data_IF_764974838941
#
_entry.id   IF_764974838941
#
_cell.length_a   1.000
_cell.length_b   1.000
_cell.length_c   1.000
_cell.angle_alpha   90.00
_cell.angle_beta   90.00
_cell.angle_gamma   90.00
#
_symmetry.space_group_name_H-M   'P 1'
#
loop_
_entity.id
_entity.type
_entity.pdbx_description
1 polymer ?
#
# COMPACT_ATOMS: atom_id res chain seq x y z
N UNK A 1 -31.47 -12.75 5.70
CA UNK A 1 -31.53 -14.20 6.87
C UNK A 1 -29.91 -14.68 7.28
N UNK A 2 -29.50 -14.55 8.72
CA UNK A 2 -28.35 -14.66 8.96
C UNK A 2 -28.77 -15.69 10.03
N UNK A 3 -27.58 -17.16 10.01
CA UNK A 3 -27.48 -18.01 10.43
C UNK A 3 -26.92 -18.19 12.17
N UNK A 4 -27.59 -17.53 13.01
CA UNK A 4 -27.85 -17.64 14.30
C UNK A 4 -26.32 -18.08 15.12
N UNK A 5 -24.93 -17.39 14.97
CA UNK A 5 -23.97 -17.88 15.42
C UNK A 5 -23.85 -16.89 16.78
N UNK A 6 -23.74 -17.38 18.14
CA UNK A 6 -23.59 -17.09 19.31
C UNK A 6 -22.51 -15.67 19.02
N UNK A 7 -22.15 -14.95 20.39
CA UNK A 7 -21.79 -13.94 20.03
C UNK A 7 -19.85 -14.33 20.66
N UNK A 8 -19.97 -15.66 21.60
CA UNK A 8 -18.82 -16.05 21.97
C UNK A 8 -18.09 -17.01 20.45
N UNK A 9 -19.37 -17.76 19.77
CA UNK A 9 -18.96 -18.48 18.76
C UNK A 9 -17.85 -17.29 17.70
N UNK A 10 -18.67 -16.32 17.33
CA UNK A 10 -18.07 -15.21 16.91
C UNK A 10 -16.82 -14.54 17.06
N UNK A 11 -16.68 -14.39 18.23
CA UNK A 11 -15.25 -14.05 19.22
C UNK A 11 -14.30 -14.82 19.16
N UNK A 12 -14.54 -16.33 19.28
CA UNK A 12 -13.50 -17.72 19.07
C UNK A 12 -13.24 -17.74 17.87
N UNK A 13 -13.90 -17.46 16.78
CA UNK A 13 -13.81 -17.30 15.04
C UNK A 13 -12.82 -16.33 14.50
N UNK A 14 -12.75 -15.02 14.96
CA UNK A 14 -12.50 -13.73 14.77
C UNK A 14 -11.00 -14.10 15.55
N UNK A 15 -10.60 -14.37 16.85
CA UNK A 15 -9.58 -14.70 17.41
C UNK A 15 -8.55 -15.68 16.68
N UNK A 16 -9.40 -16.65 15.39
CA UNK A 16 -8.12 -17.46 14.83
C UNK A 16 -8.42 -17.22 13.22
N UNK A 17 -8.89 -15.81 13.21
CA UNK A 17 -8.53 -15.39 11.61
C UNK A 17 -7.41 -15.15 11.51
N UNK A 18 -6.65 -16.30 10.30
CA UNK A 18 -5.46 -16.13 9.31
C UNK A 18 -6.00 -15.48 8.41
N UNK A 19 -5.02 -14.08 8.46
CA UNK A 19 -4.91 -13.22 6.93
C UNK A 19 -4.95 -13.90 5.89
N UNK A 20 -5.59 -13.45 4.51
CA UNK A 20 -5.58 -13.97 3.61
C UNK A 20 -4.33 -13.41 2.52
N UNK A 21 -3.35 -14.49 2.10
CA UNK A 21 -2.61 -14.03 1.37
C UNK A 21 -2.61 -12.84 0.31
N UNK A 22 -2.25 -11.62 0.37
CA UNK A 22 -2.98 -10.43 -0.46
C UNK A 22 -3.71 -9.24 -0.22
N UNK A 23 -3.63 -9.73 0.81
CA UNK A 23 -5.30 -8.72 1.59
C UNK A 23 -4.55 -7.67 3.19
N UNK A 24 -3.65 -6.96 2.43
CA UNK A 24 -3.08 -6.53 3.93
C UNK A 24 -2.16 -7.09 5.09
N UNK A 25 -1.48 -8.10 3.98
CA UNK A 25 -0.77 -9.33 4.86
C UNK A 25 0.54 -8.45 5.37
N UNK A 26 0.93 -8.71 6.71
CA UNK A 26 2.48 -8.22 7.03
C UNK A 26 3.26 -9.43 7.09
N UNK A 27 4.35 -8.58 6.67
CA UNK A 27 5.70 -9.59 6.14
C UNK A 27 6.89 -8.67 7.19
N UNK A 28 7.63 -8.90 7.70
CA UNK A 28 8.64 -8.46 8.96
C UNK A 28 9.82 -8.77 7.64
N UNK A 29 10.33 -7.84 7.02
CA UNK A 29 12.02 -8.07 6.64
C UNK A 29 13.03 -7.57 7.35
N UNK A 30 13.01 -7.07 8.34
CA UNK A 30 14.01 -7.18 9.11
C UNK A 30 13.42 -5.99 10.48
N UNK A 31 14.43 -5.98 11.59
CA UNK A 31 13.58 -4.52 12.60
C UNK A 31 13.46 -3.19 12.25
N UNK A 32 12.56 -3.12 12.68
CA UNK A 32 11.61 -1.73 11.87
C UNK A 32 11.57 -1.77 10.40
N UNK A 33 11.12 -3.18 9.45
CA UNK A 33 10.82 -3.25 7.98
C UNK A 33 9.92 -3.70 8.51
N UNK A 34 8.13 -2.95 7.54
CA UNK A 34 7.63 -4.01 7.88
C UNK A 34 7.09 -3.86 5.94
N UNK A 35 6.71 -4.53 5.45
CA UNK A 35 5.98 -4.54 3.83
C UNK A 35 4.44 -5.33 4.20
N UNK A 36 3.68 -4.56 3.86
CA UNK A 36 2.23 -4.95 3.76
C UNK A 36 1.99 -5.30 2.40
N UNK A 37 1.46 -6.55 2.25
CA UNK A 37 1.06 -7.44 0.85
C UNK A 37 -0.01 -6.84 0.31
N UNK A 38 -0.76 -6.29 -0.43
CA UNK A 38 -2.05 -6.06 -0.54
C UNK A 38 -2.27 -6.46 -1.84
N UNK A 39 -1.43 -6.79 -2.25
CA UNK A 39 -1.26 -7.17 -3.90
C UNK A 39 -2.43 -7.81 -4.54
N UNK A 40 -3.76 -8.68 -4.26
CA UNK A 40 -4.72 -9.41 -4.78
C UNK A 40 -5.62 -8.58 -5.71
N UNK A 41 -6.05 -6.95 -5.30
CA UNK A 41 -7.16 -6.68 -6.16
C UNK A 41 -6.61 -5.06 -6.08
N UNK A 42 -6.57 -3.89 -7.23
CA UNK A 42 -6.57 -2.77 -6.05
C UNK A 42 -8.09 -2.34 -7.57
N UNK A 43 -8.89 -1.37 -6.60
CA UNK A 43 -9.77 -0.98 -7.24
C UNK A 43 -9.63 0.79 -6.19
N UNK A 44 -10.38 2.05 -6.57
CA UNK A 44 -10.14 3.34 -5.67
C UNK A 44 -10.37 2.88 -4.21
N UNK A 45 -11.37 2.61 -4.30
CA UNK A 45 -12.13 2.09 -2.54
C UNK A 45 -10.88 1.32 -1.50
N UNK A 46 -10.65 0.14 -1.94
CA UNK A 46 -8.83 -0.38 -1.47
C UNK A 46 -8.10 -0.06 -1.35
N UNK A 47 -7.50 0.87 -2.76
CA UNK A 47 -6.42 1.62 -2.56
C UNK A 47 -6.33 3.09 -1.60
N UNK A 48 -7.57 3.92 -1.91
CA UNK A 48 -7.89 4.32 -0.58
C UNK A 48 -7.38 3.98 0.93
N UNK A 49 -8.29 2.86 0.68
CA UNK A 49 -8.36 2.07 2.32
C UNK A 49 -6.46 1.87 2.69
N UNK A 50 -6.01 1.38 1.41
CA UNK A 50 -4.80 0.95 1.99
C UNK A 50 -3.39 2.19 2.29
N UNK A 51 -3.92 3.37 1.79
CA UNK A 51 -3.22 4.68 1.81
C UNK A 51 -3.57 5.43 3.56
N UNK A 52 -4.84 5.36 3.75
CA UNK A 52 -5.35 5.40 5.38
C UNK A 52 -3.96 4.21 6.24
N UNK A 53 -4.26 3.22 6.29
CA UNK A 53 -3.63 2.07 6.79
C UNK A 53 -1.97 1.97 6.86
N UNK A 54 -1.60 2.69 5.75
CA UNK A 54 0.13 2.92 5.53
C UNK A 54 0.01 4.33 6.52
N UNK A 55 -0.48 5.59 6.44
CA UNK A 55 -0.82 6.26 6.87
C UNK A 55 -0.04 6.27 8.53
N UNK A 56 -0.64 5.29 9.22
CA UNK A 56 -0.58 5.25 10.72
C UNK A 56 0.28 4.28 11.08
N UNK A 57 1.25 3.98 10.41
CA UNK A 57 2.60 3.37 9.99
C UNK A 57 3.48 3.95 10.52
N UNK A 58 4.31 3.41 11.67
CA UNK A 58 5.63 4.41 11.89
C UNK A 58 7.01 4.49 10.98
N UNK A 59 7.50 5.34 10.96
CA UNK A 59 8.73 5.58 10.00
C UNK A 59 8.56 6.05 8.24
N UNK A 60 9.27 5.86 7.99
CA UNK A 60 9.12 6.39 6.63
C UNK A 60 8.39 5.33 5.66
N UNK A 61 7.11 5.79 5.35
CA UNK A 61 6.26 5.34 4.56
C UNK A 61 6.10 5.12 2.86
N UNK A 62 6.55 3.70 1.97
CA UNK A 62 6.56 4.14 1.21
C UNK A 62 5.25 3.48 -0.01
N UNK A 63 4.85 3.93 -0.61
CA UNK A 63 3.12 3.51 -1.02
C UNK A 63 3.68 3.13 -2.34
N UNK A 64 3.84 1.31 -3.03
CA UNK A 64 4.10 0.75 -3.95
C UNK A 64 3.00 0.40 -5.05
N UNK A 65 2.75 0.71 -6.38
CA UNK A 65 1.39 0.62 -6.70
C UNK A 65 1.59 0.37 -8.10
N UNK A 66 0.72 -0.56 -8.84
CA UNK A 66 -0.03 -0.98 -10.19
C UNK A 66 -0.94 -0.11 -10.85
N UNK A 67 -1.41 -0.60 -11.92
CA UNK A 67 -2.13 0.21 -12.63
C UNK A 67 -3.67 -0.54 -11.73
N UNK A 68 -4.51 0.25 -11.64
CA UNK A 68 -5.67 -0.48 -11.32
C UNK A 68 -6.73 -0.68 -12.26
N UNK A 69 -7.49 -1.96 -12.22
CA UNK A 69 -8.15 -2.59 -13.35
C UNK A 69 -9.74 -1.76 -13.70
N UNK A 70 -10.19 -2.23 -14.99
CA UNK A 70 -11.42 -2.18 -15.10
C UNK A 70 -12.25 -0.65 -14.89
N UNK A 71 -11.35 0.72 -15.38
CA UNK A 71 -11.80 1.42 -14.59
C UNK A 71 -12.50 2.62 -15.94
N UNK A 72 -12.05 1.87 -17.34
CA UNK A 72 -13.10 2.53 -18.71
C UNK A 72 -12.71 3.68 -18.64
N UNK A 73 -13.37 5.01 -18.81
CA UNK A 73 -12.90 6.51 -19.21
C UNK A 73 -12.73 7.46 -17.61
N UNK A 74 -13.02 6.42 -16.86
CA UNK A 74 -12.88 7.42 -15.63
C UNK A 74 -11.52 6.84 -14.77
N UNK A 75 -10.56 5.56 -15.25
CA UNK A 75 -9.63 5.71 -15.13
C UNK A 75 -8.65 6.66 -14.72
N UNK A 76 -8.10 7.07 -15.39
CA UNK A 76 -7.18 8.59 -15.02
C UNK A 76 -7.83 9.19 -13.38
N UNK A 77 -8.87 9.89 -14.04
CA UNK A 77 -9.44 10.36 -12.54
C UNK A 77 -9.36 9.60 -11.41
N UNK A 78 -9.77 8.28 -11.20
CA UNK A 78 -9.94 7.62 -10.08
C UNK A 78 -8.08 7.41 -10.09
N UNK A 79 -7.34 7.01 -10.60
CA UNK A 79 -5.29 6.61 -10.49
C UNK A 79 -5.20 8.83 -9.46
N UNK A 80 -6.05 9.67 -9.67
CA UNK A 80 -5.72 11.31 -9.58
C UNK A 80 -5.90 10.88 -7.60
N UNK A 81 -7.20 10.79 -7.74
CA UNK A 81 -7.82 10.76 -6.13
C UNK A 81 -6.87 9.53 -5.16
N UNK A 82 -6.26 8.69 -5.92
CA UNK A 82 -5.76 7.71 -4.92
C UNK A 82 -4.57 8.75 -4.86
N UNK A 83 -3.91 8.99 -5.89
CA UNK A 83 -2.22 9.94 -5.66
C UNK A 83 -2.74 11.16 -4.89
N UNK A 84 -4.02 11.90 -4.27
CA UNK A 84 -4.44 13.11 -3.86
C UNK A 84 -4.85 12.36 -2.43
N UNK A 85 -4.90 11.40 -2.23
CA UNK A 85 -5.14 10.97 -0.59
C UNK A 85 -3.94 10.51 -0.29
N UNK A 86 -3.13 9.63 -1.14
CA UNK A 86 -1.63 9.57 -0.50
C UNK A 86 -0.72 11.27 -0.03
N UNK A 87 -1.14 12.35 -0.75
CA UNK A 87 -0.73 13.42 -0.56
C UNK A 87 -1.30 14.01 0.93
N UNK A 88 -2.69 13.77 0.60
CA UNK A 88 -3.16 14.01 2.13
C UNK A 88 -2.90 13.20 3.32
N UNK A 89 -2.54 12.60 3.51
CA UNK A 89 -2.50 11.20 4.57
C UNK A 89 -0.63 11.43 4.93
N UNK A 90 -0.04 12.43 3.98
CA UNK A 90 1.28 12.53 4.13
C UNK A 90 2.39 11.53 4.22
N UNK A 91 1.85 10.72 2.79
CA UNK A 91 3.06 9.57 2.62
C UNK A 91 3.84 10.18 2.08
N UNK A 92 5.48 9.44 2.42
CA UNK A 92 6.50 10.47 2.56
C UNK A 92 7.14 9.61 0.85
N UNK A 93 6.64 8.45 0.24
CA UNK A 93 6.85 7.87 -1.13
C UNK A 93 5.84 7.45 -1.72
N UNK A 94 5.83 7.76 -2.63
CA UNK A 94 4.96 6.59 -3.95
C UNK A 94 5.50 6.26 -5.09
N UNK A 95 6.00 5.13 -5.33
CA UNK A 95 6.71 4.25 -6.36
C UNK A 95 5.84 3.47 -6.97
N UNK A 96 5.58 3.76 -8.73
CA UNK A 96 4.31 3.38 -8.90
C UNK A 96 5.00 2.98 -10.13
N UNK A 97 3.98 1.83 -11.04
CA UNK A 97 4.59 1.19 -12.53
C UNK A 97 3.28 0.25 -13.01
N UNK A 98 3.59 0.85 -14.24
CA UNK A 98 2.31 0.45 -15.09
C UNK A 98 1.80 1.58 -16.28
N UNK A 99 1.17 1.38 -17.30
CA UNK A 99 0.82 2.35 -18.04
C UNK A 99 -0.36 3.80 -17.41
N UNK A 100 -1.01 3.60 -16.08
CA UNK A 100 -1.71 4.75 -15.30
C UNK A 100 -1.26 5.09 -14.40
N UNK A 101 -0.95 4.17 -13.68
CA UNK A 101 -0.48 4.79 -12.27
C UNK A 101 0.18 5.65 -12.11
N UNK A 102 1.42 6.14 -13.10
CA UNK A 102 2.27 7.58 -12.97
C UNK A 102 0.69 8.62 -12.54
N UNK A 103 -0.23 8.35 -12.51
CA UNK A 103 -1.10 9.34 -12.49
C UNK A 103 -1.09 9.72 -10.58
N UNK A 104 -1.24 8.36 -10.20
CA UNK A 104 -1.00 8.73 -8.49
C UNK A 104 -0.01 8.84 -7.85
N UNK A 105 1.06 8.77 -8.63
CA UNK A 105 2.69 9.32 -7.75
C UNK A 105 2.55 10.83 -8.58
N UNK A 106 2.19 10.90 -9.48
CA UNK A 106 2.23 12.64 -10.22
C UNK A 106 1.47 13.17 -9.28
N UNK A 107 0.50 12.60 -8.82
CA UNK A 107 -0.81 13.44 -7.82
C UNK A 107 -0.40 13.64 -6.16
N UNK A 108 0.74 12.73 -5.96
CA UNK A 108 1.02 12.37 -4.96
C UNK A 108 1.73 13.45 -4.20
N UNK A 109 2.60 13.84 -5.48
CA UNK A 109 3.37 15.12 -5.15
C UNK A 109 5.08 14.82 -4.92
N UNK A 110 5.18 13.21 -4.59
CA UNK A 110 6.22 12.38 -3.82
C UNK A 110 6.63 11.36 -4.52
N UNK A 111 5.62 11.17 -5.50
CA UNK A 111 6.19 9.78 -6.46
C UNK A 111 7.16 9.72 -7.65
N UNK A 112 7.93 8.99 -7.74
CA UNK A 112 8.53 8.14 -9.25
C UNK A 112 7.66 7.34 -9.58
N UNK A 113 7.89 7.10 -11.36
CA UNK A 113 6.99 6.49 -11.71
C UNK A 113 7.91 5.76 -12.92
N UNK A 114 7.91 4.24 -13.38
CA UNK A 114 9.08 3.40 -13.61
C UNK A 114 7.85 2.99 -14.49
N UNK A 115 9.07 2.35 -15.84
CA UNK A 115 8.29 1.74 -16.91
C UNK A 115 8.19 0.43 -16.95
N UNK A 116 9.08 -0.30 -15.52
CA UNK A 116 9.14 -1.72 -15.23
C UNK A 116 9.13 -2.11 -14.00
N UNK A 117 8.70 -3.31 -13.04
CA UNK A 117 8.48 -3.42 -12.10
C UNK A 117 10.19 -3.92 -11.91
N UNK A 118 11.54 -4.33 -12.56
CA UNK A 118 12.61 -4.35 -12.34
C UNK A 118 13.44 -3.00 -11.75
N UNK A 119 13.08 -1.63 -11.92
CA UNK A 119 13.89 -1.00 -12.38
C UNK A 119 13.08 0.01 -11.51
N UNK A 120 11.74 -0.31 -10.68
CA UNK A 120 11.19 -0.46 -9.38
C UNK A 120 11.41 -1.18 -8.21
N UNK A 121 11.82 -2.20 -8.15
CA UNK A 121 12.17 -3.04 -7.54
C UNK A 121 13.93 -2.86 -7.29
N UNK A 122 14.56 -2.63 -8.14
CA UNK A 122 15.69 -1.69 -7.74
C UNK A 122 15.79 -0.79 -6.89
N UNK A 123 15.21 0.34 -7.11
CA UNK A 123 15.01 1.71 -6.79
C UNK A 123 14.59 1.34 -5.01
N UNK A 124 13.44 0.41 -5.08
CA UNK A 124 12.67 -0.06 -3.59
C UNK A 124 13.94 -0.09 -2.85
N UNK A 125 14.52 -1.39 -2.86
CA UNK A 125 15.75 -2.07 -2.68
C UNK A 125 17.08 -0.85 -1.97
N UNK A 126 16.97 0.13 -2.93
CA UNK A 126 17.75 1.39 -1.88
C UNK A 126 17.20 1.74 -1.19
N UNK A 127 15.71 2.28 -0.87
CA UNK A 127 15.00 2.51 -0.20
C UNK A 127 15.09 2.47 1.15
N UNK A 128 14.92 0.81 1.00
CA UNK A 128 14.90 -0.10 2.35
C UNK A 128 16.18 -0.16 2.89
N UNK A 129 17.30 -0.12 2.65
CA UNK A 129 18.81 -0.16 3.06
C UNK A 129 18.94 1.23 3.12
N UNK A 130 18.73 2.37 2.50
CA UNK A 130 18.78 3.52 3.43
C UNK A 130 18.02 3.80 4.40
N UNK A 131 17.12 3.16 5.06
CA UNK A 131 16.82 3.16 6.30
C UNK A 131 16.90 2.40 7.32
N UNK A 132 18.13 1.52 6.58
CA UNK A 132 19.01 1.29 7.95
C UNK A 132 19.94 1.87 8.32
N UNK A 133 20.42 2.51 7.88
CA UNK A 133 21.80 3.66 8.12
C UNK A 133 21.67 5.05 9.22
N UNK A 134 20.35 5.14 9.60
CA UNK A 134 20.41 6.41 10.73
C UNK A 134 19.59 6.08 11.59
N UNK A 135 20.17 5.01 12.46
CA UNK A 135 20.20 4.90 13.53
C UNK A 135 21.48 4.91 14.70
N UNK A 136 21.73 6.47 14.59
CA UNK A 136 22.47 6.85 15.81
C UNK A 136 21.29 6.92 17.13
N UNK A 137 22.19 5.99 18.01
CA UNK A 137 21.55 6.12 19.56
C UNK A 137 22.39 7.17 20.24
N UNK A 138 21.86 8.72 19.90
CA UNK A 138 22.50 9.87 21.19
C UNK A 138 20.90 10.10 22.16
#
# INVERSE_FOLDING_TARGET
>A
MSVGATLDAIKAGLANLKAVPGRLFPIQLAENQLLLDDSYNANVGSMTAAVQVLAEMPGYRVLVVGDMAELGAESEACHVQVGEAAKAAGIDRVLSVGKQSHAISTASGVGEHFADKTALITRLKLLIAGATGNYDFS
#
